data_IF_826919561179
#
_entry.id   IF_826919561179
#
_cell.length_a   1.000
_cell.length_b   1.000
_cell.length_c   1.000
_cell.angle_alpha   90.00
_cell.angle_beta   90.00
_cell.angle_gamma   90.00
#
_symmetry.space_group_name_H-M   'P 1'
#
loop_
_entity.id
_entity.type
_entity.pdbx_description
1 polymer ?
#
# COMPACT_ATOMS: atom_id res chain seq x y z
N UNK A 1 9.07 1.77 14.84
CA UNK A 1 7.45 1.16 14.15
C UNK A 1 7.37 -0.11 12.95
N UNK A 2 6.91 -0.96 13.05
CA UNK A 2 7.14 -2.17 12.37
C UNK A 2 6.28 -1.57 10.53
N UNK A 3 6.53 -2.57 9.57
CA UNK A 3 5.84 -2.77 8.37
C UNK A 3 4.83 -2.06 7.67
N UNK A 4 3.70 -2.90 9.17
CA UNK A 4 2.51 -2.92 8.78
C UNK A 4 1.60 -1.70 8.85
N UNK A 5 2.78 -0.58 9.70
CA UNK A 5 2.51 0.79 9.63
C UNK A 5 2.86 1.70 8.33
N UNK A 6 3.37 1.24 7.22
CA UNK A 6 3.46 1.74 6.12
C UNK A 6 2.35 2.59 5.29
N UNK A 7 1.20 2.02 5.49
CA UNK A 7 0.04 2.73 4.87
C UNK A 7 -0.24 4.39 5.84
N UNK A 8 0.05 4.20 7.12
CA UNK A 8 -0.15 5.59 7.75
C UNK A 8 0.73 6.99 7.37
N UNK A 9 1.89 6.15 6.99
CA UNK A 9 2.76 7.88 6.38
C UNK A 9 2.14 7.54 5.49
N UNK A 10 1.60 6.90 4.41
CA UNK A 10 1.16 7.16 2.88
C UNK A 10 -0.52 7.96 3.13
N UNK A 11 -1.05 7.71 3.84
CA UNK A 11 -2.24 8.01 3.83
C UNK A 11 -3.04 9.10 4.47
N UNK A 12 -1.49 9.67 5.85
CA UNK A 12 -1.24 10.76 6.29
C UNK A 12 -2.59 11.87 5.92
N UNK A 13 -2.14 12.99 4.71
CA UNK A 13 -2.99 13.69 4.34
C UNK A 13 -4.36 13.07 4.07
N UNK A 14 -4.98 12.30 3.87
CA UNK A 14 -6.11 12.12 3.45
C UNK A 14 -7.07 12.19 5.27
N UNK A 15 -6.35 11.84 6.25
CA UNK A 15 -6.85 11.25 7.60
C UNK A 15 -6.63 12.08 8.19
N UNK A 16 -6.10 13.56 7.43
CA UNK A 16 -5.74 14.96 8.55
C UNK A 16 -4.44 14.81 9.21
N UNK A 17 -3.61 14.08 9.39
CA UNK A 17 -2.50 14.47 9.97
C UNK A 17 -1.84 15.39 9.28
N UNK A 18 -0.63 15.86 10.25
CA UNK A 18 -0.34 17.63 9.71
C UNK A 18 1.13 17.16 8.75
N UNK A 19 1.94 16.16 9.04
CA UNK A 19 3.34 16.09 8.44
C UNK A 19 3.39 14.12 8.49
N UNK A 20 3.84 13.98 7.71
CA UNK A 20 4.64 12.51 7.28
C UNK A 20 5.99 12.98 7.15
N UNK A 21 6.85 10.89 7.64
CA UNK A 21 8.52 11.52 7.21
C UNK A 21 8.70 10.40 6.31
N UNK A 22 9.65 11.12 5.37
CA UNK A 22 9.88 9.79 4.60
C UNK A 22 11.71 10.12 4.52
N UNK A 23 12.40 9.06 4.42
CA UNK A 23 14.33 9.11 4.49
C UNK A 23 14.29 9.37 3.11
N UNK A 24 15.86 10.21 3.64
CA UNK A 24 16.22 10.85 2.23
C UNK A 24 16.52 9.72 1.11
N UNK A 25 17.32 8.56 1.48
CA UNK A 25 17.71 7.76 0.64
C UNK A 25 17.39 6.57 1.54
N UNK A 26 17.47 5.26 0.05
CA UNK A 26 16.73 3.60 1.05
C UNK A 26 18.42 3.67 1.64
N UNK A 27 18.20 2.76 3.15
CA UNK A 27 19.33 2.63 3.91
C UNK A 27 19.75 3.59 4.26
N UNK A 28 19.42 4.76 4.67
CA UNK A 28 19.51 6.09 5.33
C UNK A 28 17.66 6.20 6.40
N UNK A 29 17.03 5.12 6.66
CA UNK A 29 15.84 5.32 7.39
C UNK A 29 15.93 4.87 8.55
N UNK A 30 15.43 6.18 9.45
CA UNK A 30 15.44 6.03 10.56
C UNK A 30 14.66 4.54 11.65
N UNK A 31 13.88 4.17 10.99
CA UNK A 31 13.24 3.22 10.89
C UNK A 31 12.69 1.83 9.58
N UNK A 32 12.73 0.99 9.87
CA UNK A 32 12.42 -0.06 8.65
C UNK A 32 11.07 0.13 8.38
N UNK A 33 11.20 -0.35 6.54
CA UNK A 33 9.93 -0.09 5.58
C UNK A 33 9.65 1.76 5.41
N UNK A 34 10.16 2.78 6.07
CA UNK A 34 9.90 3.97 5.66
C UNK A 34 10.25 3.83 4.37
N UNK A 35 9.27 4.76 3.86
CA UNK A 35 9.38 5.52 2.44
C UNK A 35 9.87 6.35 2.24
N UNK A 36 11.01 6.58 0.80
CA UNK A 36 11.64 8.25 0.76
C UNK A 36 10.85 8.93 0.33
N UNK A 37 11.13 10.11 0.72
CA UNK A 37 10.37 11.22 0.41
C UNK A 37 10.43 11.36 -1.10
N UNK A 38 11.32 10.81 -1.80
CA UNK A 38 11.19 10.54 -3.45
C UNK A 38 9.63 9.77 -3.66
N UNK A 39 9.85 8.53 -2.89
CA UNK A 39 8.88 7.63 -3.06
C UNK A 39 7.38 8.23 -2.80
N UNK A 40 7.10 9.12 -1.79
CA UNK A 40 6.01 9.22 -1.39
C UNK A 40 5.60 10.61 -2.07
N UNK A 41 6.33 11.58 -3.15
CA UNK A 41 6.15 12.46 -3.95
C UNK A 41 5.86 11.90 -5.35
N UNK A 42 6.95 10.51 -5.87
CA UNK A 42 6.73 10.27 -7.28
C UNK A 42 5.82 8.81 -7.47
N UNK A 43 5.89 8.04 -6.54
CA UNK A 43 5.11 6.75 -6.36
C UNK A 43 3.96 7.06 -6.31
N UNK A 44 3.78 7.54 -4.98
CA UNK A 44 2.42 7.79 -3.83
C UNK A 44 1.52 8.91 -4.47
N UNK A 45 2.19 9.87 -4.87
CA UNK A 45 1.68 11.62 -5.38
C UNK A 45 1.15 12.12 -4.25
N UNK A 46 1.88 11.96 -2.99
CA UNK A 46 1.46 12.46 -1.50
C UNK A 46 0.63 13.98 -1.49
N UNK A 47 1.12 14.68 -2.79
CA UNK A 47 0.62 15.94 -2.61
C UNK A 47 -0.87 15.98 -3.26
N UNK A 48 -1.19 15.02 -3.74
CA UNK A 48 -2.76 14.39 -4.49
C UNK A 48 -3.73 14.24 -3.41
N UNK A 49 -3.23 13.45 -2.48
CA UNK A 49 -3.78 12.55 -1.78
C UNK A 49 -4.91 14.24 -0.77
N UNK A 50 -6.02 14.37 -0.85
CA UNK A 50 -6.96 14.88 0.52
C UNK A 50 -7.74 13.50 0.91
N UNK A 51 -9.08 14.54 1.37
CA UNK A 51 -10.05 14.12 2.30
C UNK A 51 -10.72 12.74 1.62
N UNK A 52 -11.42 13.72 0.42
CA UNK A 52 -11.76 12.85 -0.73
C UNK A 52 -11.46 11.74 -1.27
N UNK A 53 -9.93 11.32 -1.29
CA UNK A 53 -9.35 10.75 -2.29
C UNK A 53 -9.73 9.03 -1.95
N UNK A 54 -9.72 8.33 -3.04
CA UNK A 54 -10.18 6.74 -2.76
C UNK A 54 -9.14 6.28 -2.51
N UNK A 55 -8.69 5.53 -1.86
CA UNK A 55 -7.55 4.33 -1.46
C UNK A 55 -8.27 2.83 -1.97
N UNK A 56 -7.31 2.55 -3.21
CA UNK A 56 -6.91 1.19 -3.20
C UNK A 56 -5.70 0.59 -3.24
N UNK A 57 -5.59 -0.84 -3.06
CA UNK A 57 -4.75 -1.90 -2.62
C UNK A 57 -4.32 -2.97 -3.29
N UNK A 58 -2.93 -3.74 -3.16
CA UNK A 58 -3.13 -4.54 -3.23
C UNK A 58 -2.77 -5.44 -1.71
N UNK A 59 -3.36 -6.42 -1.84
CA UNK A 59 -3.22 -7.16 -0.44
C UNK A 59 -1.98 -8.91 -0.49
N UNK A 60 -1.45 -8.95 0.37
CA UNK A 60 -0.59 -9.79 1.02
C UNK A 60 0.60 -10.19 1.84
N UNK A 61 1.37 -11.09 2.07
CA UNK A 61 2.39 -11.37 2.95
C UNK A 61 3.49 -12.19 1.84
N UNK A 62 4.39 -11.59 1.97
CA UNK A 62 5.02 -10.42 1.79
C UNK A 62 4.28 -9.74 0.72
N UNK A 63 3.99 -8.66 0.65
CA UNK A 63 3.63 -7.30 -0.42
C UNK A 63 4.37 -6.59 -0.80
N UNK A 64 5.77 -6.13 0.06
CA UNK A 64 6.54 -5.05 -0.45
C UNK A 64 7.42 -4.83 -1.85
N UNK A 65 7.59 -6.35 -2.44
CA UNK A 65 8.24 -6.43 -3.85
C UNK A 65 7.08 -6.24 -4.89
N UNK A 66 5.79 -5.88 -4.68
CA UNK A 66 4.96 -5.62 -6.11
C UNK A 66 4.79 -4.22 -6.69
N UNK A 67 5.48 -4.05 -7.59
CA UNK A 67 5.61 -2.97 -8.71
C UNK A 67 4.25 -2.56 -8.84
N UNK A 68 2.83 -3.03 -8.60
CA UNK A 68 1.58 -2.28 -8.81
C UNK A 68 1.48 -1.44 -8.33
N UNK A 69 1.77 -0.46 -7.01
CA UNK A 69 1.90 1.00 -6.59
C UNK A 69 2.68 2.07 -7.86
N UNK A 70 3.66 1.72 -8.58
CA UNK A 70 3.89 2.39 -9.31
C UNK A 70 3.41 2.50 -10.60
N UNK A 71 2.49 1.17 -11.24
CA UNK A 71 1.72 1.75 -12.48
C UNK A 71 0.36 2.01 -12.16
N UNK A 72 0.10 1.59 -10.94
CA UNK A 72 -1.61 2.05 -11.05
C UNK A 72 -1.57 3.63 -10.08
N UNK A 73 -0.62 3.85 -9.48
CA UNK A 73 -0.64 5.79 -8.99
C UNK A 73 -0.49 6.28 -10.70
N UNK A 74 0.63 6.27 -11.56
CA UNK A 74 0.90 6.57 -12.65
C UNK A 74 -0.07 6.47 -13.61
N UNK A 75 -1.08 5.48 -13.34
CA UNK A 75 -2.40 5.42 -14.69
C UNK A 75 -3.35 5.84 -13.67
N UNK A 76 -3.95 6.52 -12.57
CA UNK A 76 -4.91 7.31 -12.06
C UNK A 76 -4.16 8.85 -12.20
N UNK A 77 -2.67 8.86 -11.96
CA UNK A 77 -2.36 10.51 -12.07
C UNK A 77 -2.50 10.79 -13.29
N UNK A 78 -2.29 9.69 -14.78
CA UNK A 78 -2.44 10.57 -15.70
C UNK A 78 -3.99 10.51 -16.47
N UNK A 79 -4.49 9.83 -15.46
CA UNK A 79 -6.15 10.26 -16.24
C UNK A 79 -7.12 10.97 -15.38
N UNK A 80 -6.15 11.69 -14.32
CA UNK A 80 -7.07 12.97 -13.30
C UNK A 80 -8.12 11.92 -12.51
N UNK A 81 -7.55 10.86 -12.02
CA UNK A 81 -8.66 9.92 -11.07
C UNK A 81 -7.80 10.35 -9.62
N UNK A 82 -9.03 10.63 -8.33
CA UNK A 82 -9.06 11.05 -7.17
C UNK A 82 -8.51 9.91 -6.68
N UNK A 83 -7.08 9.19 -7.01
CA UNK A 83 -7.28 7.60 -6.05
C UNK A 83 -5.71 7.56 -5.82
N UNK A 84 -5.18 6.51 -4.68
CA UNK A 84 -4.10 6.01 -4.28
C UNK A 84 -3.79 4.49 -4.68
N UNK A 85 -3.49 3.99 -4.68
CA UNK A 85 -3.20 2.49 -4.83
C UNK A 85 -1.85 2.60 -3.54
N UNK A 86 -1.91 1.58 -2.82
CA UNK A 86 -0.71 1.16 -1.73
C UNK A 86 -0.61 -0.71 -1.15
N UNK A 87 0.62 -0.83 -1.14
CA UNK A 87 0.79 -1.72 -0.45
C UNK A 87 -0.28 -2.29 1.34
N UNK A 88 -0.81 -3.37 1.59
CA UNK A 88 -1.25 -3.66 2.56
C UNK A 88 -0.72 -5.25 2.97
N UNK A 89 -0.11 -5.45 4.08
CA UNK A 89 0.62 -6.70 4.82
C UNK A 89 -0.09 -6.54 5.63
N UNK A 90 -0.94 -7.92 4.59
CA UNK A 90 -1.90 -8.74 5.76
C UNK A 90 -1.53 -9.72 5.96
N UNK A 91 -1.94 -10.49 7.00
CA UNK A 91 -2.14 -11.82 7.72
C UNK A 91 -3.37 -12.57 7.73
N UNK A 92 -4.36 -11.79 8.10
CA UNK A 92 -5.66 -11.89 8.18
C UNK A 92 -6.71 -11.27 7.15
N UNK A 93 -7.32 -11.85 6.08
CA UNK A 93 -7.60 -10.92 5.47
C UNK A 93 -9.42 -11.04 5.71
N UNK A 94 -10.02 -11.66 6.21
CA UNK A 94 -11.47 -11.36 6.61
C UNK A 94 -11.98 -10.26 7.67
N UNK A 95 -10.34 -10.16 8.60
CA UNK A 95 -10.18 -8.74 9.52
C UNK A 95 -9.99 -7.69 8.70
N UNK A 96 -9.33 -8.05 7.98
CA UNK A 96 -8.79 -6.32 6.92
C UNK A 96 -10.39 -6.25 6.08
N UNK A 97 -10.82 -6.88 5.74
CA UNK A 97 -11.63 -6.23 4.91
C UNK A 97 -12.87 -5.76 5.98
N UNK A 98 -13.38 -6.55 6.92
CA UNK A 98 -14.20 -6.00 7.96
C UNK A 98 -14.07 -4.50 8.40
N UNK A 99 -12.06 -4.76 8.67
CA UNK A 99 -11.75 -3.14 9.44
C UNK A 99 -12.00 -2.25 8.16
N UNK A 100 -11.60 -2.09 6.97
CA UNK A 100 -11.38 -1.04 5.96
C UNK A 100 -12.89 -1.26 5.02
N UNK A 101 -13.91 -1.53 5.52
CA UNK A 101 -15.46 -1.45 5.19
C UNK A 101 -16.16 -0.36 4.37
N UNK A 102 -15.28 0.95 4.86
CA UNK A 102 -15.61 1.91 4.67
C UNK A 102 -15.66 2.60 3.20
N UNK A 103 -16.64 3.46 2.68
CA UNK A 103 -16.37 3.79 1.16
C UNK A 103 -15.53 4.74 0.69
N UNK A 104 -14.47 4.65 1.65
CA UNK A 104 -12.80 5.20 1.31
C UNK A 104 -11.91 4.20 0.56
N UNK A 105 -12.46 2.79 0.87
CA UNK A 105 -11.29 1.87 0.60
C UNK A 105 -12.42 1.12 -0.66
N UNK A 106 -11.92 1.60 -1.85
CA UNK A 106 -12.85 1.06 -2.94
C UNK A 106 -12.50 -0.14 -3.51
N UNK A 107 -11.34 -0.38 -3.16
CA UNK A 107 -11.03 -1.49 -3.96
C UNK A 107 -9.40 -2.61 -3.93
N UNK A 108 -9.48 -3.82 -3.93
CA UNK A 108 -8.06 -4.75 -3.66
C UNK A 108 -7.88 -5.55 -4.57
N UNK A 109 -6.61 -5.64 -4.57
CA UNK A 109 -6.21 -6.95 -5.44
C UNK A 109 -5.30 -7.51 -4.70
N UNK A 110 -5.56 -9.25 -4.68
CA UNK A 110 -5.18 -9.94 -3.67
C UNK A 110 -3.94 -10.80 -4.60
N UNK A 111 -2.87 -10.99 -3.66
CA UNK A 111 -1.65 -11.89 -4.69
C UNK A 111 -1.59 -12.90 -3.81
N UNK A 112 -1.72 -14.01 -4.36
CA UNK A 112 -1.29 -14.95 -4.04
C UNK A 112 0.29 -15.27 -4.29
N UNK A 113 1.00 -15.79 -3.22
CA UNK A 113 2.02 -16.31 -3.34
C UNK A 113 2.31 -17.94 -3.87
N UNK A 114 2.59 -17.86 -5.19
CA UNK A 114 2.85 -19.65 -5.17
C UNK A 114 3.56 -20.61 -4.50
N UNK A 115 4.27 -19.82 -3.70
CA UNK A 115 4.41 -20.98 -2.91
C UNK A 115 3.64 -21.65 -2.12
N UNK A 116 2.25 -21.20 -1.82
CA UNK A 116 1.25 -21.95 -1.33
C UNK A 116 0.51 -23.19 -1.77
N UNK A 117 0.71 -23.06 -3.57
CA UNK A 117 0.32 -23.83 -4.31
C UNK A 117 1.02 -25.01 -4.47
N UNK A 118 2.40 -24.82 -4.20
CA UNK A 118 3.01 -26.02 -4.24
C UNK A 118 3.36 -26.97 -3.01
N UNK A 119 2.39 -26.35 -1.79
CA UNK A 119 2.76 -27.48 -0.48
C UNK A 119 1.04 -27.69 -0.90
N UNK A 120 0.10 -27.51 -1.77
CA UNK A 120 -1.18 -28.30 -1.82
C UNK A 120 -0.93 -29.29 -2.94
N UNK A 121 -0.18 -29.23 -3.95
CA UNK A 121 0.32 -30.19 -4.70
C UNK A 121 1.06 -31.33 -4.07
N UNK A 122 1.89 -31.40 -3.18
CA UNK A 122 3.13 -32.41 -2.68
C UNK A 122 2.24 -33.27 -1.75
N UNK A 123 1.00 -33.26 -1.10
CA UNK A 123 0.19 -33.76 -0.09
C UNK A 123 -0.88 -34.68 -0.60
N UNK A 124 -1.34 -34.75 -1.84
CA UNK A 124 -1.87 -35.57 -3.11
C UNK A 124 -1.00 -36.61 -4.14
N UNK A 125 -0.11 -37.43 -3.01
CA UNK A 125 0.39 -38.06 -3.75
C UNK A 125 1.19 -39.40 -2.96
#
# INVERSE_FOLDING_TARGET
MNDRGFISRVLCPKFGGYLTFGSLEKGKESAPSQPTAADLINVYNIRQIGPDTKVFGIIGNPVGHSKSPILHNEAFRSVGLNAVYVPFLVDDLAKFLSTYSSPDFAGFRYLILVSHITYSISTRS
#
